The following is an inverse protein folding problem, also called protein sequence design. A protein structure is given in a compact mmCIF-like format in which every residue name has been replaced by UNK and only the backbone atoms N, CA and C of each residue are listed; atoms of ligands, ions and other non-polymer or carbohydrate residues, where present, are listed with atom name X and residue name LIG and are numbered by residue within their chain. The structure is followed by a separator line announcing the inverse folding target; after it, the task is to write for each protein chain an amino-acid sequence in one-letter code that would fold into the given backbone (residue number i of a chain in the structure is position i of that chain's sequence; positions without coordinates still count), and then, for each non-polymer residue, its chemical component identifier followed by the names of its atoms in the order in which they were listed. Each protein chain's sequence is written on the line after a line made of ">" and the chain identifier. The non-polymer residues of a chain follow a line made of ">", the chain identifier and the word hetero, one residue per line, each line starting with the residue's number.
data_IF_695898189402
#
_entry.id   IF_695898189402
#
_cell.length_a   1.000
_cell.length_b   1.000
_cell.length_c   1.000
_cell.angle_alpha   90.00
_cell.angle_beta   90.00
_cell.angle_gamma   90.00
#
_symmetry.space_group_name_H-M   'P 1'
#
loop_
_entity.id
_entity.type
_entity.pdbx_description
1 polymer ?
#
# COMPACT_ATOMS: atom_id res chain seq x y z
N UNK A 1 16.80 9.80 16.23
CA UNK A 1 17.53 10.41 15.05
C UNK A 1 18.64 9.35 15.16
N UNK A 2 18.18 8.30 13.77
CA UNK A 2 19.18 7.49 13.68
C UNK A 2 20.37 7.49 12.39
N UNK A 3 21.80 7.91 12.84
CA UNK A 3 22.76 8.07 11.96
C UNK A 3 22.82 6.41 11.32
N UNK A 4 22.71 6.60 10.22
CA UNK A 4 23.34 4.98 9.26
C UNK A 4 24.93 5.69 8.68
N UNK A 5 25.73 4.33 8.86
CA UNK A 5 26.92 4.88 7.84
C UNK A 5 26.96 4.12 6.40
N UNK A 6 27.59 4.90 5.55
CA UNK A 6 27.84 4.43 4.31
C UNK A 6 29.45 3.27 4.23
N UNK A 7 28.41 2.04 3.90
CA UNK A 7 29.69 1.20 3.86
C UNK A 7 31.14 1.87 2.51
N UNK A 8 32.22 0.92 2.28
CA UNK A 8 32.89 1.25 1.04
C UNK A 8 32.27 0.82 -0.38
N UNK A 9 31.43 0.70 -0.46
CA UNK A 9 30.76 -0.05 -1.56
C UNK A 9 29.44 1.23 -2.01
N UNK A 10 29.48 2.01 -1.01
CA UNK A 10 28.36 3.11 -1.28
C UNK A 10 27.12 2.90 -0.48
N UNK A 11 27.14 1.85 0.22
CA UNK A 11 25.45 1.02 0.58
C UNK A 11 25.21 1.47 1.97
N UNK A 12 24.20 1.84 2.48
CA UNK A 12 23.67 2.16 4.02
C UNK A 12 22.36 0.96 4.36
N UNK A 13 22.52 0.44 5.64
CA UNK A 13 21.66 -0.30 6.06
C UNK A 13 20.34 0.92 6.69
N UNK A 14 19.39 0.14 5.79
CA UNK A 14 18.13 0.47 6.60
C UNK A 14 17.82 0.07 7.85
N UNK A 15 17.79 0.78 9.01
CA UNK A 15 17.42 0.56 10.92
C UNK A 15 15.98 -0.49 10.65
N UNK A 16 16.02 -1.40 11.60
CA UNK A 16 14.82 -2.03 11.59
C UNK A 16 13.86 -1.50 11.91
N UNK A 17 13.79 -0.74 12.67
CA UNK A 17 13.09 0.25 13.03
C UNK A 17 12.15 1.20 11.97
N UNK A 18 12.84 1.15 11.13
CA UNK A 18 12.15 2.14 10.21
C UNK A 18 11.81 1.08 9.11
N UNK A 19 12.14 0.13 9.34
CA UNK A 19 11.44 -1.15 7.86
C UNK A 19 10.42 -1.39 8.47
N UNK A 20 9.99 -1.53 9.95
CA UNK A 20 9.24 -2.32 10.21
C UNK A 20 8.45 -1.28 10.44
N UNK A 21 7.92 0.21 10.84
CA UNK A 21 7.04 0.83 10.50
C UNK A 21 7.02 1.00 9.18
N UNK A 22 7.24 0.88 8.37
CA UNK A 22 6.54 1.01 7.16
C UNK A 22 6.32 -0.21 6.24
N UNK A 23 6.61 -1.22 7.13
CA UNK A 23 6.22 -2.86 6.10
C UNK A 23 6.56 -2.91 5.07
N UNK A 24 8.71 -2.53 4.95
CA UNK A 24 9.08 -2.76 4.18
C UNK A 24 9.67 -3.86 4.27
N UNK A 25 9.93 -5.19 3.19
CA UNK A 25 10.55 -5.82 3.18
C UNK A 25 11.16 -6.43 1.90
N UNK A 26 12.33 -7.51 2.30
CA UNK A 26 13.05 -7.70 1.60
C UNK A 26 12.73 -7.54 0.13
N UNK A 27 13.34 -7.82 -1.03
CA UNK A 27 12.80 -7.15 -2.18
C UNK A 27 12.26 -5.68 -2.44
N UNK A 28 12.18 -5.63 -1.85
CA UNK A 28 11.21 -3.35 -1.49
C UNK A 28 12.16 -2.40 -2.51
N UNK A 29 11.95 -2.25 -3.65
CA UNK A 29 12.55 -1.31 -4.47
C UNK A 29 12.30 0.08 -3.98
N UNK A 30 13.65 0.88 -4.15
CA UNK A 30 13.29 2.25 -3.63
C UNK A 30 13.59 2.76 -4.92
N UNK A 31 12.79 4.47 -4.66
CA UNK A 31 13.05 5.67 -5.66
C UNK A 31 14.51 6.93 -5.02
N UNK A 32 15.19 7.11 -5.02
CA UNK A 32 16.51 8.08 -4.30
C UNK A 32 16.01 8.98 -5.16
N UNK A 33 15.89 10.42 -4.51
CA UNK A 33 15.14 11.90 -5.29
C UNK A 33 16.07 12.33 -4.00
N UNK A 34 17.38 13.45 -5.33
CA UNK A 34 18.28 14.14 -4.40
C UNK A 34 17.38 15.52 -4.55
N UNK A 35 17.77 16.17 -3.45
CA UNK A 35 16.70 17.72 -3.62
C UNK A 35 18.21 18.54 -3.12
N UNK A 36 19.40 17.93 -2.91
CA UNK A 36 20.17 19.19 -2.78
C UNK A 36 20.99 18.85 -1.65
N UNK A 37 19.77 19.66 -0.51
CA UNK A 37 19.96 19.75 1.40
C UNK A 37 19.66 18.22 1.92
N UNK A 38 18.64 17.82 0.69
CA UNK A 38 18.02 16.54 1.35
C UNK A 38 17.78 15.19 0.40
N UNK A 39 17.80 14.25 1.00
CA UNK A 39 17.59 12.89 -0.01
C UNK A 39 16.52 12.03 0.53
N UNK A 40 15.38 12.18 -0.51
CA UNK A 40 14.06 11.70 -0.03
C UNK A 40 14.36 10.05 -0.70
N UNK A 41 14.13 9.53 0.36
CA UNK A 41 13.61 7.66 0.19
C UNK A 41 12.66 7.31 0.01
N UNK A 42 12.22 6.77 -0.95
CA UNK A 42 10.46 6.60 -0.97
C UNK A 42 10.35 4.94 -1.81
N UNK A 43 9.48 4.54 -1.48
CA UNK A 43 9.27 2.98 -2.05
C UNK A 43 9.13 2.98 -3.41
N UNK A 44 9.69 2.21 -4.37
CA UNK A 44 9.03 2.52 -6.01
C UNK A 44 7.47 1.96 -6.56
N UNK A 45 6.81 2.70 -6.67
CA UNK A 45 5.16 2.00 -6.92
C UNK A 45 5.74 1.27 -7.64
N UNK A 46 4.92 -0.23 -7.38
CA UNK A 46 4.53 -0.98 -8.63
C UNK A 46 3.54 -0.53 -9.38
N UNK A 47 2.53 0.32 -8.81
CA UNK A 47 1.29 0.57 -9.74
C UNK A 47 1.37 2.46 -9.82
N UNK A 48 1.06 3.06 -10.79
CA UNK A 48 0.67 4.04 -10.45
C UNK A 48 0.17 4.84 -9.28
N UNK A 49 -0.44 6.34 -9.22
CA UNK A 49 -1.30 6.73 -8.67
C UNK A 49 -2.63 6.59 -9.02
N UNK A 50 -3.23 5.48 -8.47
CA UNK A 50 -4.90 5.90 -8.71
C UNK A 50 -5.78 7.04 -7.69
N UNK A 51 -6.38 7.63 -8.39
CA UNK A 51 -7.36 8.19 -7.54
C UNK A 51 -8.71 7.54 -7.90
N UNK A 52 -9.58 7.95 -6.76
CA UNK A 52 -10.68 7.35 -6.39
C UNK A 52 -11.32 8.07 -7.82
N UNK A 53 -12.52 6.91 -7.94
CA UNK A 53 -13.84 7.78 -9.22
C UNK A 53 -14.61 8.33 -8.52
N UNK A 54 -14.99 9.89 -8.92
CA UNK A 54 -16.01 10.28 -8.16
C UNK A 54 -17.62 9.49 -7.97
N UNK A 55 -17.68 9.77 -6.49
CA UNK A 55 -18.87 9.14 -6.10
C UNK A 55 -20.15 9.14 -7.29
N UNK A 56 -20.20 10.15 -7.84
CA UNK A 56 -21.91 10.24 -9.47
C UNK A 56 -20.80 9.36 -10.09
N UNK A 57 -20.02 8.67 -10.47
CA UNK A 57 -19.31 7.94 -11.65
C UNK A 57 -20.44 6.75 -11.55
N UNK A 58 -21.04 6.18 -12.76
CA UNK A 58 -21.89 5.48 -12.83
C UNK A 58 -21.78 3.81 -12.46
N UNK A 59 -22.53 3.00 -12.27
CA UNK A 59 -21.57 1.86 -11.04
C UNK A 59 -21.31 0.79 -12.79
N UNK A 60 -20.34 0.30 -12.91
CA UNK A 60 -20.02 -0.45 -14.12
C UNK A 60 -20.65 -1.74 -13.92
N UNK A 61 -21.16 -1.81 -12.62
CA UNK A 61 -22.13 -3.80 -12.78
C UNK A 61 -23.22 -3.38 -13.62
N UNK A 62 -23.23 -4.21 -14.23
CA UNK A 62 -24.64 -4.68 -15.32
C UNK A 62 -25.29 -5.78 -14.59
N UNK A 63 -25.00 -6.06 -13.53
CA UNK A 63 -25.75 -6.99 -12.87
C UNK A 63 -27.13 -7.04 -12.60
N UNK A 64 -28.08 -7.66 -12.16
CA UNK A 64 -28.92 -7.28 -11.35
C UNK A 64 -28.67 -6.73 -9.82
N UNK A 65 -29.10 -5.73 -9.17
CA UNK A 65 -28.78 -5.45 -7.84
C UNK A 65 -29.34 -6.17 -7.08
N UNK A 66 -28.70 -6.39 -5.81
CA UNK A 66 -29.27 -6.73 -4.31
C UNK A 66 -30.55 -6.10 -3.62
N UNK A 67 -31.25 -6.40 -3.48
CA UNK A 67 -32.09 -6.19 -2.45
C UNK A 67 -31.07 -5.92 -0.95
N UNK A 68 -31.45 -5.08 -0.26
CA UNK A 68 -30.56 -5.09 1.47
C UNK A 68 -30.44 -6.55 1.99
N UNK A 69 -32.18 -7.11 2.09
CA UNK A 69 -32.52 -8.17 2.54
C UNK A 69 -31.76 -9.35 2.34
N UNK A 70 -31.44 -9.47 0.78
CA UNK A 70 -30.67 -10.73 -0.12
C UNK A 70 -29.25 -9.80 0.78
N UNK A 71 -28.23 -9.47 0.34
CA UNK A 71 -27.04 -8.59 1.01
C UNK A 71 -27.09 -9.31 2.41
N UNK A 72 -27.93 -8.85 3.51
CA UNK A 72 -27.39 -9.49 5.05
C UNK A 72 -27.48 -11.18 4.77
N UNK A 73 -28.55 -11.53 4.09
CA UNK A 73 -29.08 -13.06 4.11
C UNK A 73 -26.76 -13.59 3.45
N UNK A 74 -26.35 -12.85 2.65
CA UNK A 74 -25.14 -13.41 2.29
C UNK A 74 -23.99 -13.03 2.62
N UNK A 75 -24.06 -11.86 4.02
CA UNK A 75 -23.30 -11.51 4.67
C UNK A 75 -23.51 -13.14 5.71
N UNK A 76 -24.25 -13.16 6.49
CA UNK A 76 -24.85 -13.92 7.72
C UNK A 76 -24.53 -15.52 6.97
N UNK A 77 -24.61 -15.68 5.60
CA UNK A 77 -24.31 -16.91 5.64
C UNK A 77 -22.75 -17.26 5.30
N UNK A 78 -21.87 -16.31 4.87
CA UNK A 78 -20.18 -16.21 4.39
C UNK A 78 -19.96 -16.24 5.70
N UNK A 79 -20.37 -15.56 6.75
CA UNK A 79 -19.77 -15.41 8.28
C UNK A 79 -20.12 -16.74 9.05
N UNK A 80 -20.71 -17.32 8.78
CA UNK A 80 -21.22 -18.92 9.14
C UNK A 80 -20.33 -20.14 8.77
N UNK A 81 -19.68 -20.10 7.80
CA UNK A 81 -19.24 -20.69 7.08
C UNK A 81 -17.14 -20.38 7.43
N UNK A 82 -17.39 -19.27 8.12
CA UNK A 82 -15.51 -19.40 8.65
C UNK A 82 -15.80 -19.06 10.24
N UNK A 83 -16.78 -19.77 10.77
CA UNK A 83 -16.97 -20.36 12.10
C UNK A 83 -16.15 -21.74 12.14
#
# INVERSE_FOLDING_TARGET
>A
MDTVKLSSKGQFILPKAIRDRHHWETGTEFIIIDRGEDLVIKPARVFPSTELESPDTPSIYQGKPLSLEEMERAVLVEAAKHR
#
